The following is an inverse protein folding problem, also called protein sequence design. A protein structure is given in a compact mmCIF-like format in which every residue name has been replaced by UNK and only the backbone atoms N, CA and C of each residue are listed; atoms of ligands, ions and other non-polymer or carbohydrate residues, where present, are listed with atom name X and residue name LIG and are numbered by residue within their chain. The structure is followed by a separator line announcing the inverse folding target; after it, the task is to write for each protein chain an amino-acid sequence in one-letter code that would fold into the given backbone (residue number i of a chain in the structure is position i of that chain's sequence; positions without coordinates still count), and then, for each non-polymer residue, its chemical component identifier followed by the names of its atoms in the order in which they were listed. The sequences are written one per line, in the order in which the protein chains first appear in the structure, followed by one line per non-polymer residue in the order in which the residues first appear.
data_IF_464991129455
#
_entry.id   IF_464991129455
#
_cell.length_a   1.000
_cell.length_b   1.000
_cell.length_c   1.000
_cell.angle_alpha   90.00
_cell.angle_beta   90.00
_cell.angle_gamma   90.00
#
_symmetry.space_group_name_H-M   'P 1'
#
loop_
_entity.id
_entity.type
_entity.pdbx_description
1 polymer ?
#
# COMPACT_ATOMS: atom_id res chain seq x y z
N UNK A 1 -6.90 -7.08 -30.63
CA UNK A 1 -6.71 -5.80 -30.29
C UNK A 1 -8.65 -5.00 -31.06
N UNK A 2 -8.67 -4.55 -30.06
CA UNK A 2 -10.22 -3.62 -30.60
C UNK A 2 -10.01 -1.93 -30.83
N UNK A 3 -10.13 -1.46 -31.43
CA UNK A 3 -10.39 -0.13 -32.12
C UNK A 3 -11.60 0.64 -31.99
N UNK A 4 -11.76 1.03 -31.08
CA UNK A 4 -12.82 2.48 -31.53
C UNK A 4 -12.85 3.74 -31.46
N UNK A 5 -13.84 4.01 -32.54
CA UNK A 5 -13.69 5.44 -33.06
C UNK A 5 -15.31 5.79 -32.33
N UNK A 6 -15.43 7.50 -32.39
CA UNK A 6 -16.36 8.07 -32.27
C UNK A 6 -16.95 8.41 -33.64
N UNK A 7 -17.90 8.26 -33.90
CA UNK A 7 -18.92 8.32 -34.67
C UNK A 7 -20.68 8.92 -34.69
N UNK A 8 -21.26 10.27 -34.72
CA UNK A 8 -22.57 10.99 -34.24
C UNK A 8 -22.53 11.07 -33.25
N UNK A 9 -21.52 11.38 -32.01
CA UNK A 9 -21.32 10.78 -30.43
C UNK A 9 -21.84 9.50 -30.08
N UNK A 10 -21.74 8.36 -30.86
CA UNK A 10 -21.62 7.14 -30.26
C UNK A 10 -20.24 6.67 -30.70
N UNK A 11 -19.70 4.98 -29.58
CA UNK A 11 -18.93 4.52 -30.08
C UNK A 11 -19.22 3.39 -30.85
N UNK A 12 -18.39 3.72 -31.96
CA UNK A 12 -18.41 2.58 -32.62
C UNK A 12 -16.99 2.05 -32.96
N UNK A 13 -17.40 0.56 -33.37
CA UNK A 13 -16.25 -0.35 -33.42
C UNK A 13 -15.65 -0.58 -34.74
N UNK A 14 -14.25 0.16 -34.66
CA UNK A 14 -13.64 0.61 -35.90
C UNK A 14 -13.26 -0.57 -36.91
N UNK A 15 -11.90 -1.85 -35.93
CA UNK A 15 -11.61 -2.49 -36.39
C UNK A 15 -11.35 -3.91 -35.33
N UNK A 16 -11.89 -4.85 -35.74
CA UNK A 16 -11.20 -5.91 -34.90
C UNK A 16 -10.03 -6.59 -35.56
N UNK A 17 -8.76 -7.18 -34.45
CA UNK A 17 -7.81 -7.88 -35.22
C UNK A 17 -8.03 -9.21 -33.97
N UNK A 18 -8.48 -10.03 -34.73
CA UNK A 18 -8.63 -11.72 -34.28
C UNK A 18 -7.21 -12.17 -33.60
N UNK A 19 -6.14 -12.09 -34.90
CA UNK A 19 -5.01 -12.64 -34.14
C UNK A 19 -4.18 -12.40 -33.38
N UNK A 20 -3.62 -13.31 -32.75
CA UNK A 20 -2.52 -13.06 -31.49
C UNK A 20 -1.25 -13.40 -31.81
N UNK A 21 -0.43 -12.90 -31.29
CA UNK A 21 1.30 -13.30 -31.48
C UNK A 21 1.03 -14.53 -30.16
N UNK A 22 0.28 -15.28 -29.56
CA UNK A 22 0.57 -16.04 -28.19
C UNK A 22 -0.53 -17.03 -27.90
N UNK A 23 -0.50 -18.46 -28.02
CA UNK A 23 -1.70 -19.06 -27.77
C UNK A 23 -2.95 -18.35 -26.75
N UNK A 24 -4.48 -18.79 -26.64
CA UNK A 24 -5.16 -18.19 -25.61
C UNK A 24 -5.26 -18.79 -24.91
N UNK A 25 -5.73 -18.25 -23.79
CA UNK A 25 -5.72 -18.95 -22.18
C UNK A 25 -6.58 -20.23 -22.14
N UNK A 26 -6.22 -20.62 -21.37
CA UNK A 26 -6.75 -22.60 -21.92
C UNK A 26 -8.26 -22.35 -20.71
N UNK A 27 -9.25 -22.97 -20.37
CA UNK A 27 -10.02 -23.12 -19.54
C UNK A 27 -9.76 -23.18 -18.33
N UNK A 28 -8.80 -23.95 -17.86
CA UNK A 28 -7.96 -24.05 -16.69
C UNK A 28 -7.60 -22.92 -16.03
N UNK A 29 -6.63 -22.05 -16.72
CA UNK A 29 -5.65 -20.64 -16.63
C UNK A 29 -7.26 -20.12 -16.72
N UNK A 30 -8.63 -19.63 -16.82
CA UNK A 30 -9.56 -19.17 -17.08
C UNK A 30 -9.48 -18.27 -15.45
N UNK A 31 -9.09 -18.57 -14.06
CA UNK A 31 -9.09 -17.95 -12.77
C UNK A 31 -7.89 -16.84 -13.11
N UNK A 32 -6.92 -17.34 -13.81
CA UNK A 32 -5.97 -16.49 -14.13
C UNK A 32 -6.27 -14.60 -14.45
N UNK A 33 -7.10 -15.33 -15.56
CA UNK A 33 -7.56 -13.88 -16.39
C UNK A 33 -8.07 -12.68 -15.54
N UNK A 34 -7.61 -12.00 -15.79
CA UNK A 34 -8.33 -10.38 -14.73
C UNK A 34 -9.96 -10.05 -14.99
N UNK A 35 -10.53 -10.69 -16.24
CA UNK A 35 -11.95 -10.26 -16.48
C UNK A 35 -12.41 -11.44 -15.82
N UNK A 36 -12.05 -12.61 -15.57
CA UNK A 36 -12.63 -13.93 -15.14
C UNK A 36 -12.59 -13.99 -13.44
N UNK A 37 -11.76 -13.20 -12.70
CA UNK A 37 -11.41 -12.87 -11.38
C UNK A 37 -12.02 -11.85 -10.70
N UNK A 38 -12.73 -12.31 -9.67
CA UNK A 38 -13.95 -11.01 -8.97
C UNK A 38 -13.78 -11.67 -7.61
N UNK A 39 -14.00 -10.96 -6.51
CA UNK A 39 -14.27 -10.93 -5.34
C UNK A 39 -16.02 -10.60 -4.42
N UNK A 40 -16.58 -11.47 -4.75
CA UNK A 40 -17.99 -11.90 -4.39
C UNK A 40 -18.06 -11.55 -2.95
N UNK A 41 -19.06 -10.27 -2.33
CA UNK A 41 -19.56 -9.78 -1.32
C UNK A 41 -19.80 -11.23 0.37
N UNK A 42 -20.04 -12.39 -0.92
CA UNK A 42 -20.31 -13.36 0.46
C UNK A 42 -18.97 -13.82 0.78
N UNK A 43 -17.79 -13.67 -0.17
CA UNK A 43 -15.99 -13.94 0.08
C UNK A 43 -15.19 -12.96 0.97
N UNK A 44 -16.18 -11.77 0.56
CA UNK A 44 -15.74 -10.75 1.44
C UNK A 44 -15.61 -10.43 2.82
N UNK A 45 -17.29 -10.80 3.58
CA UNK A 45 -17.69 -11.54 4.57
C UNK A 45 -16.49 -12.47 5.40
N UNK A 46 -16.37 -13.06 4.89
CA UNK A 46 -15.21 -13.83 5.41
C UNK A 46 -14.59 -13.85 5.45
N UNK A 47 -13.77 -13.43 4.26
CA UNK A 47 -12.19 -12.61 4.29
C UNK A 47 -12.38 -11.40 5.60
N UNK A 48 -13.08 -10.60 5.95
CA UNK A 48 -13.16 -9.65 6.84
C UNK A 48 -13.56 -10.19 8.30
N UNK A 49 -14.27 -11.37 8.41
CA UNK A 49 -14.59 -11.94 9.64
C UNK A 49 -13.28 -12.49 10.05
N UNK A 50 -12.08 -13.41 9.28
CA UNK A 50 -11.25 -13.82 9.40
C UNK A 50 -9.73 -12.74 9.63
N UNK A 51 -10.03 -12.20 8.98
CA UNK A 51 -8.89 -10.83 9.71
C UNK A 51 -9.68 -9.74 10.96
N UNK A 52 -10.17 -9.83 10.91
CA UNK A 52 -10.80 -9.20 12.36
C UNK A 52 -10.32 -10.00 13.52
N UNK A 53 -9.93 -11.12 13.79
CA UNK A 53 -9.87 -11.69 14.62
C UNK A 53 -8.39 -12.57 14.45
N UNK A 54 -7.63 -12.00 13.34
CA UNK A 54 -6.55 -11.31 13.37
C UNK A 54 -5.34 -12.33 12.43
N UNK A 55 -6.33 -13.76 11.95
CA UNK A 55 -5.50 -14.49 10.59
C UNK A 55 -5.44 -13.12 9.39
N UNK A 56 -3.66 -13.66 9.18
CA UNK A 56 -3.23 -13.28 8.28
C UNK A 56 -4.12 -13.37 6.58
N UNK A 57 -4.09 -12.55 5.56
CA UNK A 57 -4.87 -12.60 4.58
C UNK A 57 -4.64 -13.67 3.76
N UNK A 58 -3.31 -13.67 3.56
CA UNK A 58 -2.35 -15.30 3.11
C UNK A 58 -2.56 -16.34 3.36
N UNK A 59 -3.20 -16.25 4.29
CA UNK A 59 -4.17 -17.91 5.55
C UNK A 59 -5.03 -18.30 5.31
N UNK A 60 -6.01 -16.85 5.39
CA UNK A 60 -7.54 -16.57 4.77
C UNK A 60 -7.71 -17.46 3.27
N UNK A 61 -7.01 -16.88 2.35
CA UNK A 61 -6.74 -17.38 1.07
C UNK A 61 -6.16 -18.77 1.06
N UNK A 62 -5.43 -19.33 1.61
CA UNK A 62 -5.12 -20.78 1.62
C UNK A 62 -6.52 -21.21 2.23
N UNK A 63 -6.88 -21.20 2.99
CA UNK A 63 -7.84 -21.42 3.56
C UNK A 63 -9.31 -21.56 2.66
N UNK A 64 -9.50 -21.13 2.20
CA UNK A 64 -10.67 -20.30 0.72
C UNK A 64 -10.35 -21.50 -0.23
N UNK A 65 -8.92 -21.79 -0.49
CA UNK A 65 -8.55 -22.57 -1.78
C UNK A 65 -8.38 -23.98 -0.99
N UNK A 66 -8.33 -24.55 0.06
CA UNK A 66 -8.50 -25.43 0.28
C UNK A 66 -10.22 -26.25 0.98
N UNK A 67 -11.15 -25.16 0.94
CA UNK A 67 -12.42 -25.24 0.68
C UNK A 67 -12.79 -25.62 -0.84
N UNK A 68 -12.53 -25.21 -1.36
CA UNK A 68 -13.14 -25.27 -2.91
C UNK A 68 -11.97 -26.21 -3.55
N UNK A 69 -11.00 -26.90 -2.66
CA UNK A 69 -10.13 -28.24 -3.59
C UNK A 69 -9.48 -27.44 -4.71
N UNK A 70 -8.69 -26.56 -4.46
CA UNK A 70 -7.84 -25.66 -5.67
C UNK A 70 -7.88 -24.13 -5.78
N UNK A 71 -6.89 -23.75 -6.08
CA UNK A 71 -7.16 -21.97 -6.07
C UNK A 71 -8.00 -21.81 -7.72
N UNK A 72 -8.14 -22.18 -8.24
CA UNK A 72 -8.67 -22.76 -9.78
C UNK A 72 -10.25 -22.21 -9.10
N UNK A 73 -10.68 -22.52 -8.05
CA UNK A 73 -12.18 -22.98 -7.97
C UNK A 73 -12.20 -21.31 -7.20
N UNK A 74 -11.35 -21.22 -6.54
CA UNK A 74 -11.53 -19.99 -5.81
C UNK A 74 -12.10 -18.62 -6.35
N UNK A 75 -11.99 -18.39 -7.45
CA UNK A 75 -12.77 -17.23 -8.56
C UNK A 75 -11.49 -15.82 -8.00
N UNK A 76 -10.43 -15.93 -7.41
CA UNK A 76 -9.46 -14.91 -7.35
C UNK A 76 -8.66 -15.17 -7.04
N UNK A 77 -7.14 -14.76 -6.70
CA UNK A 77 -6.36 -14.75 -6.62
C UNK A 77 -5.60 -14.65 -5.22
N UNK A 78 -4.38 -14.65 -4.42
CA UNK A 78 -4.13 -14.49 -3.34
C UNK A 78 -3.63 -13.10 -3.37
N UNK A 79 -3.44 -12.44 -4.50
CA UNK A 79 -3.08 -10.82 -4.27
C UNK A 79 -4.34 -10.17 -4.41
N UNK A 80 -5.53 -10.89 -5.26
CA UNK A 80 -6.68 -10.38 -5.38
C UNK A 80 -7.05 -10.13 -3.95
N UNK A 81 -6.80 -10.67 -2.97
CA UNK A 81 -6.94 -10.97 -1.64
C UNK A 81 -6.66 -10.39 -0.53
N UNK A 82 -5.69 -10.29 -0.94
CA UNK A 82 -4.65 -9.32 -0.03
C UNK A 82 -4.75 -7.59 -0.53
N UNK A 83 -5.18 -7.16 -1.95
CA UNK A 83 -5.18 -6.51 -2.46
C UNK A 83 -6.40 -5.62 -1.68
N UNK A 84 -7.76 -6.90 -1.68
CA UNK A 84 -9.10 -6.62 -0.93
C UNK A 84 -8.79 -6.25 0.36
N UNK A 85 -8.55 -6.71 1.22
CA UNK A 85 -8.06 -6.79 2.67
C UNK A 85 -7.08 -5.50 2.65
N UNK A 86 -5.97 -5.16 1.91
CA UNK A 86 -5.40 -4.30 2.32
C UNK A 86 -6.20 -2.10 1.89
N UNK A 87 -7.09 -2.88 0.47
CA UNK A 87 -7.97 -1.43 0.37
C UNK A 87 -9.02 -1.47 1.44
N UNK A 88 -9.56 -2.39 2.15
CA UNK A 88 -10.97 -2.68 3.32
C UNK A 88 -9.95 -1.95 4.43
N UNK A 89 -8.65 -2.41 5.08
CA UNK A 89 -8.09 -1.72 5.74
C UNK A 89 -7.76 -0.44 5.98
N UNK A 90 -7.49 0.41 4.94
CA UNK A 90 -7.21 1.76 4.27
C UNK A 90 -8.82 2.25 4.60
N UNK A 91 -9.81 1.45 4.09
CA UNK A 91 -11.15 2.40 4.39
C UNK A 91 -11.25 2.33 5.45
N UNK A 92 -10.80 1.60 6.75
CA UNK A 92 -11.37 1.49 8.40
C UNK A 92 -9.97 2.40 8.69
N UNK A 93 -8.72 2.82 7.77
CA UNK A 93 -8.15 4.32 8.58
C UNK A 93 -9.37 5.12 8.26
N UNK A 94 -10.13 5.57 8.85
CA UNK A 94 -11.26 6.34 9.09
C UNK A 94 -10.23 7.84 9.83
N UNK A 95 -11.21 8.75 9.76
CA UNK A 95 -10.72 10.19 10.08
C UNK A 95 -10.30 10.18 11.34
N UNK A 96 -9.68 9.42 12.21
CA UNK A 96 -8.79 9.02 13.20
C UNK A 96 -7.61 8.86 13.70
N UNK A 97 -7.19 8.48 12.39
CA UNK A 97 -5.70 7.99 12.22
C UNK A 97 -4.49 9.22 12.58
N UNK A 98 -5.23 10.51 11.67
CA UNK A 98 -3.91 11.49 12.03
C UNK A 98 -3.65 12.27 13.34
N UNK A 99 -5.27 12.37 14.32
CA UNK A 99 -5.18 12.24 15.34
C UNK A 99 -4.72 11.33 16.14
N UNK A 100 -4.57 10.03 15.96
CA UNK A 100 -4.08 9.08 16.37
C UNK A 100 -2.15 9.44 16.64
N UNK A 101 -2.20 9.60 15.33
CA UNK A 101 -0.48 9.63 14.98
C UNK A 101 0.35 11.08 15.47
N UNK A 102 -0.48 11.97 15.36
CA UNK A 102 -0.23 13.14 16.50
C UNK A 102 0.12 13.18 17.95
N UNK A 103 -1.08 12.17 18.81
CA UNK A 103 -1.27 11.73 19.99
C UNK A 103 0.10 11.39 20.52
N UNK A 104 0.38 9.93 19.09
CA UNK A 104 1.66 9.28 19.20
C UNK A 104 2.76 10.33 19.57
N UNK A 105 2.90 11.52 18.39
CA UNK A 105 4.04 11.75 18.52
C UNK A 105 4.35 12.89 19.39
N UNK A 106 2.87 13.26 20.47
CA UNK A 106 2.98 14.02 21.40
C UNK A 106 3.56 13.37 22.55
N UNK A 107 3.24 12.26 22.86
CA UNK A 107 3.60 10.98 23.35
C UNK A 107 5.19 10.90 23.48
N UNK A 108 5.57 10.94 22.13
CA UNK A 108 7.46 10.72 22.21
C UNK A 108 7.76 11.68 22.47
N UNK A 109 7.36 12.80 21.72
CA UNK A 109 8.05 14.04 22.56
C UNK A 109 8.06 14.74 23.81
N UNK A 110 7.11 14.20 24.61
CA UNK A 110 7.12 14.21 26.08
C UNK A 110 8.33 13.08 26.83
N UNK A 111 8.03 12.24 26.34
CA UNK A 111 9.23 11.16 26.89
C UNK A 111 11.02 11.09 26.54
N UNK A 112 11.04 11.85 25.53
CA UNK A 112 12.30 12.03 25.06
C UNK A 112 12.49 13.70 24.46
N UNK A 113 12.93 14.54 25.12
CA UNK A 113 13.51 16.11 25.16
C UNK A 113 13.90 16.73 23.54
N UNK A 114 15.05 15.42 23.43
CA UNK A 114 15.81 15.91 22.18
C UNK A 114 14.54 15.50 20.21
N UNK A 115 13.67 14.65 20.83
CA UNK A 115 12.43 14.26 19.99
C UNK A 115 11.84 15.86 19.47
N UNK A 116 11.98 15.62 17.53
CA UNK A 116 11.26 16.55 17.18
C UNK A 116 10.56 16.08 15.92
N UNK A 117 9.29 16.86 15.68
CA UNK A 117 7.87 16.31 14.69
C UNK A 117 7.84 18.00 14.61
N UNK A 118 7.30 17.43 13.51
CA UNK A 118 6.32 18.47 12.08
C UNK A 118 4.89 17.63 11.41
N UNK A 119 4.08 18.38 11.44
CA UNK A 119 2.34 17.77 10.85
C UNK A 119 2.31 19.01 9.69
N UNK A 120 1.96 18.50 8.73
CA UNK A 120 1.16 19.47 8.00
C UNK A 120 -0.37 18.84 7.60
N UNK A 121 -1.25 19.53 7.64
CA UNK A 121 -2.66 19.10 7.09
C UNK A 121 -3.28 19.98 6.40
N UNK A 122 -3.80 19.14 5.18
CA UNK A 122 -5.10 20.23 4.46
C UNK A 122 -6.18 20.83 4.81
N UNK A 123 -6.77 21.53 3.93
CA UNK A 123 -8.46 22.08 4.59
C UNK A 123 -9.47 21.28 5.13
N UNK A 124 -9.47 20.30 4.85
CA UNK A 124 -9.81 19.01 5.53
C UNK A 124 -9.54 18.37 6.79
N UNK A 125 -8.42 18.99 6.61
CA UNK A 125 -7.64 18.14 8.27
C UNK A 125 -7.28 16.76 8.23
N UNK A 126 -7.03 16.46 7.24
CA UNK A 126 -6.16 14.98 6.46
C UNK A 126 -4.38 15.88 6.65
N UNK A 127 -3.54 14.61 7.23
CA UNK A 127 -2.33 14.71 7.21
C UNK A 127 -1.77 14.42 5.70
N UNK A 128 -1.14 15.45 5.33
CA UNK A 128 -0.56 15.75 3.99
C UNK A 128 1.10 15.52 3.70
N UNK A 129 1.84 15.91 5.24
CA UNK A 129 3.04 16.06 5.37
C UNK A 129 3.38 15.14 7.01
N UNK A 130 3.63 14.64 7.28
CA UNK A 130 4.96 14.42 8.30
C UNK A 130 6.09 14.17 8.42
N UNK A 131 6.94 14.44 9.32
CA UNK A 131 8.42 14.15 9.71
C UNK A 131 8.48 14.18 11.33
N UNK A 132 9.39 13.52 11.50
CA UNK A 132 10.01 13.22 12.46
C UNK A 132 11.78 12.58 13.04
N UNK A 133 11.84 12.57 13.82
CA UNK A 133 13.31 12.17 14.08
C UNK A 133 13.46 12.02 15.67
N UNK A 134 14.20 11.05 16.06
CA UNK A 134 14.52 10.87 17.88
C UNK A 134 15.57 11.65 18.31
N UNK A 135 16.35 11.57 19.83
CA UNK A 135 17.10 12.08 20.22
C UNK A 135 18.24 10.91 19.93
N UNK A 136 18.87 9.62 19.16
CA UNK A 136 19.54 8.93 18.67
C UNK A 136 19.62 9.40 17.50
N UNK A 137 18.74 9.60 16.68
CA UNK A 137 18.93 10.23 15.25
C UNK A 137 19.64 11.59 15.29
N UNK A 138 19.26 12.62 16.52
CA UNK A 138 19.60 13.63 16.13
C UNK A 138 21.29 13.77 16.61
N UNK A 139 21.83 13.12 17.89
CA UNK A 139 23.13 12.33 17.95
C UNK A 139 23.72 12.01 16.77
N UNK A 140 23.39 10.71 16.36
CA UNK A 140 24.21 10.39 15.18
C UNK A 140 24.37 11.74 14.14
N UNK A 141 23.35 12.18 13.59
CA UNK A 141 23.42 13.64 12.73
C UNK A 141 24.21 14.56 13.15
N UNK A 142 24.18 14.79 14.36
CA UNK A 142 25.59 15.64 15.04
C UNK A 142 27.02 14.92 14.83
N UNK A 143 27.17 13.92 14.56
CA UNK A 143 28.35 13.05 14.46
C UNK A 143 28.72 12.86 13.62
N UNK A 144 27.85 12.32 12.39
CA UNK A 144 27.59 11.92 10.97
C UNK A 144 26.77 12.38 9.87
N UNK A 145 26.42 13.88 9.99
CA UNK A 145 25.54 14.53 8.90
C UNK A 145 26.36 15.26 7.92
N UNK A 146 27.57 14.83 7.66
CA UNK A 146 28.50 15.41 6.74
C UNK A 146 28.10 15.35 5.16
N UNK A 147 27.40 13.46 5.44
CA UNK A 147 26.58 13.32 4.26
C UNK A 147 25.29 12.97 4.31
N UNK A 148 24.15 13.74 4.06
CA UNK A 148 22.79 12.62 4.10
C UNK A 148 22.03 12.91 2.69
N UNK A 149 21.96 11.37 2.35
CA UNK A 149 21.05 10.79 1.21
C UNK A 149 19.38 10.80 1.90
N UNK A 150 18.81 11.29 0.95
CA UNK A 150 17.46 11.53 0.58
C UNK A 150 16.89 10.82 -0.22
N UNK A 151 15.70 9.64 -0.37
CA UNK A 151 15.51 8.95 -0.96
C UNK A 151 13.79 9.23 -1.16
N UNK A 152 12.98 9.19 -2.21
CA UNK A 152 11.78 9.40 -2.01
C UNK A 152 11.18 8.88 -3.21
N UNK A 153 11.87 7.28 -3.73
CA UNK A 153 11.61 6.23 -4.29
C UNK A 153 10.33 5.63 -3.71
N UNK A 154 10.61 5.43 -2.63
CA UNK A 154 10.24 4.23 -1.75
C UNK A 154 8.63 4.87 -1.31
N UNK A 155 8.07 4.29 -2.96
CA UNK A 155 6.47 5.06 -2.62
C UNK A 155 5.79 3.20 -1.71
N UNK A 156 5.50 4.41 -0.32
CA UNK A 156 4.94 3.36 0.26
C UNK A 156 3.52 2.85 0.09
N UNK A 157 3.00 1.72 -0.68
CA UNK A 157 2.19 1.14 -2.07
C UNK A 157 1.08 1.16 -1.24
N UNK A 158 0.71 1.72 0.09
CA UNK A 158 -0.44 1.15 0.89
C UNK A 158 -1.02 2.20 1.46
N UNK A 159 -0.13 3.67 1.74
CA UNK A 159 -1.17 4.96 1.95
C UNK A 159 -1.19 6.35 0.92
N UNK A 160 -0.72 5.89 -0.58
CA UNK A 160 -0.55 6.99 -1.37
C UNK A 160 0.99 7.96 -0.86
N UNK A 161 1.66 7.43 0.32
CA UNK A 161 2.34 8.54 0.81
C UNK A 161 3.87 8.05 0.81
N UNK A 162 4.90 9.63 -0.21
CA UNK A 162 5.63 8.55 -0.40
C UNK A 162 6.34 9.04 1.05
N UNK A 163 7.71 7.51 1.26
CA UNK A 163 8.15 7.56 2.53
C UNK A 163 9.67 7.88 1.82
N UNK A 164 10.69 9.34 3.38
CA UNK A 164 11.50 9.91 2.42
C UNK A 164 12.46 9.83 4.08
N UNK A 165 12.81 8.75 3.90
CA UNK A 165 14.19 8.74 4.79
C UNK A 165 15.01 9.67 4.68
N UNK A 166 15.69 10.04 5.93
CA UNK A 166 17.27 10.68 5.56
C UNK A 166 17.97 10.11 6.14
N UNK A 167 18.94 9.43 5.31
CA UNK A 167 20.37 8.61 6.39
C UNK A 167 21.16 9.34 6.08
N UNK A 168 22.69 8.84 6.95
CA UNK A 168 24.34 8.36 6.05
C UNK A 168 24.51 7.56 6.72
N UNK A 169 26.04 8.05 6.88
CA UNK A 169 26.90 6.18 7.32
C UNK A 169 27.78 6.80 8.13
N UNK A 170 28.02 5.67 8.89
CA UNK A 170 28.71 5.51 10.05
C UNK A 170 30.77 5.50 9.65
N UNK A 171 31.47 6.03 10.62
CA UNK A 171 32.63 4.92 9.97
C UNK A 171 32.76 3.61 9.94
N UNK A 172 32.01 2.71 10.15
CA UNK A 172 31.56 1.15 9.71
C UNK A 172 31.05 1.07 8.71
N UNK A 173 30.83 2.12 7.82
CA UNK A 173 30.55 1.98 6.70
C UNK A 173 28.42 1.62 6.68
N UNK A 174 28.21 1.77 7.89
CA UNK A 174 26.71 0.77 8.26
C UNK A 174 25.72 2.63 8.01
N UNK A 175 24.58 1.99 7.36
CA UNK A 175 23.47 3.20 7.13
C UNK A 175 22.96 3.40 8.45
N UNK A 176 22.90 4.88 8.88
CA UNK A 176 22.24 5.48 9.67
C UNK A 176 20.85 6.15 9.48
N UNK A 177 19.73 6.35 10.38
CA UNK A 177 18.97 6.93 10.11
C UNK A 177 18.98 8.21 10.75
N UNK A 178 18.60 9.29 10.54
CA UNK A 178 18.54 10.54 10.68
C UNK A 178 16.95 11.03 11.15
N UNK A 179 16.25 10.63 10.29
CA UNK A 179 14.72 10.52 10.65
C UNK A 179 14.13 10.55 9.71
N UNK A 180 12.60 10.59 9.31
CA UNK A 180 11.66 10.52 8.03
C UNK A 180 10.40 10.99 7.93
N UNK A 181 10.07 11.54 7.06
CA UNK A 181 9.03 12.03 6.37
C UNK A 181 7.98 10.96 5.78
N UNK A 182 7.21 11.86 5.71
CA UNK A 182 6.11 11.25 4.81
C UNK A 182 5.46 11.81 4.42
N UNK A 183 5.36 11.79 2.70
CA UNK A 183 4.65 13.08 2.10
C UNK A 183 3.50 12.54 1.06
N UNK A 184 2.19 13.43 1.26
CA UNK A 184 1.06 12.89 -0.04
C UNK A 184 1.60 13.94 -1.05
N UNK A 185 1.54 13.05 -2.18
CA UNK A 185 1.29 13.47 -3.52
C UNK A 185 -0.05 14.07 -4.37
#
# INVERSE_FOLDING_TARGET
MIRYTMQDNQWAVSRFLSEHNHELATPSKRHLLRSARSIPTAKENVIDSMVSVGIRPTNVYTYMSNEVRGAENVGFTRRDCYNYFNKHKMMMIEAGDGQSLLNHLKVKASEDPMFFYTVQVDQENRVTIFFWRDGSSRTDYDCFGDVVVFDTTYLTNRCNLICAPFVGINHHRQTIMFGCAFLLD
#
